data_IF_644709199379
#
_entry.id   IF_644709199379
#
_cell.length_a   1.000
_cell.length_b   1.000
_cell.length_c   1.000
_cell.angle_alpha   90.00
_cell.angle_beta   90.00
_cell.angle_gamma   90.00
#
_symmetry.space_group_name_H-M   'P 1'
#
loop_
_entity.id
_entity.type
_entity.pdbx_description
1 polymer ?
#
# COMPACT_ATOMS: atom_id res chain seq x y z
N UNK A 1 -13.41 -17.35 -13.74
CA UNK A 1 -13.76 -17.40 -12.87
C UNK A 1 -14.88 -16.48 -12.07
N UNK A 2 -15.80 -16.30 -12.03
CA UNK A 2 -16.65 -14.84 -11.93
C UNK A 2 -17.30 -15.03 -10.83
N UNK A 3 -16.44 -14.22 -9.87
CA UNK A 3 -17.04 -13.92 -8.52
C UNK A 3 -18.23 -13.01 -8.44
N UNK A 4 -18.90 -13.12 -7.88
CA UNK A 4 -20.29 -12.34 -7.92
C UNK A 4 -20.09 -11.02 -7.38
N UNK A 5 -20.08 -9.70 -7.68
CA UNK A 5 -19.59 -8.64 -7.24
C UNK A 5 -21.62 -8.45 -6.43
N UNK A 6 -21.98 -8.72 -5.47
CA UNK A 6 -23.14 -8.24 -4.77
C UNK A 6 -22.95 -6.09 -5.04
N UNK A 7 -22.79 -5.19 -5.69
CA UNK A 7 -23.12 -4.22 -5.70
C UNK A 7 -24.07 -3.50 -5.05
N UNK A 8 -24.65 -3.35 -3.93
CA UNK A 8 -25.99 -2.78 -3.47
C UNK A 8 -25.88 -1.46 -3.15
N UNK A 9 -26.35 -0.31 -4.02
CA UNK A 9 -26.66 1.11 -3.67
C UNK A 9 -28.07 0.82 -2.75
N UNK A 10 -27.78 1.75 -0.95
CA UNK A 10 -28.57 1.33 -0.11
C UNK A 10 -29.49 2.32 -0.32
N UNK A 11 -30.80 1.45 -0.76
CA UNK A 11 -32.12 1.66 -0.41
C UNK A 11 -32.58 1.37 0.89
N UNK A 12 -33.14 2.56 1.55
CA UNK A 12 -33.11 2.25 3.31
C UNK A 12 -33.66 1.54 3.93
N UNK A 13 -34.24 -0.01 3.54
CA UNK A 13 -34.66 -0.81 3.71
C UNK A 13 -34.55 -2.48 3.18
N UNK A 14 -33.68 -2.40 2.36
CA UNK A 14 -33.13 -3.70 2.19
C UNK A 14 -32.10 -4.61 2.81
N UNK A 15 -32.32 -5.22 3.80
CA UNK A 15 -31.96 -5.16 5.26
C UNK A 15 -30.60 -6.64 5.45
N UNK A 16 -30.02 -5.67 6.17
CA UNK A 16 -28.94 -6.62 6.92
C UNK A 16 -29.42 -7.90 6.97
N UNK A 17 -30.59 -8.44 7.43
CA UNK A 17 -31.38 -9.86 7.22
C UNK A 17 -31.01 -10.30 6.45
N UNK A 18 -31.37 -9.84 5.00
CA UNK A 18 -31.58 -10.48 3.95
C UNK A 18 -30.19 -10.91 3.39
N UNK A 19 -29.52 -9.45 3.53
CA UNK A 19 -27.70 -9.94 3.68
C UNK A 19 -27.23 -11.34 4.08
N UNK A 20 -27.00 -11.25 5.27
CA UNK A 20 -27.20 -12.20 5.91
C UNK A 20 -27.69 -13.98 5.68
N UNK A 21 -28.97 -13.85 5.53
CA UNK A 21 -29.76 -15.06 4.83
C UNK A 21 -29.00 -15.12 3.43
N UNK A 22 -28.54 -14.21 2.31
CA UNK A 22 -28.10 -14.51 1.36
C UNK A 22 -26.56 -15.19 1.39
N UNK A 23 -25.83 -14.67 2.55
CA UNK A 23 -24.96 -15.04 2.40
C UNK A 23 -24.43 -16.39 3.37
N UNK A 24 -25.21 -17.02 4.36
CA UNK A 24 -25.61 -18.43 4.93
C UNK A 24 -25.92 -19.34 3.79
N UNK A 25 -26.75 -18.59 2.86
CA UNK A 25 -27.36 -19.63 1.63
C UNK A 25 -26.17 -19.89 0.35
N UNK A 26 -25.16 -19.65 0.17
CA UNK A 26 -24.46 -19.18 -0.71
C UNK A 26 -22.98 -19.43 -0.24
N UNK A 27 -22.35 -20.29 -1.35
CA UNK A 27 -20.63 -20.60 -1.19
C UNK A 27 -20.19 -19.97 -2.42
N UNK A 28 -20.98 -19.10 -2.77
CA UNK A 28 -20.49 -18.24 -4.01
C UNK A 28 -19.90 -16.69 -3.45
N UNK A 29 -19.81 -16.65 -2.43
CA UNK A 29 -20.22 -14.71 -1.71
C UNK A 29 -19.06 -14.96 -1.09
N UNK A 30 -17.76 -14.44 -0.99
CA UNK A 30 -16.36 -14.55 -0.02
C UNK A 30 -15.77 -13.18 0.04
N UNK A 31 -16.66 -11.94 -0.81
CA UNK A 31 -16.46 -10.67 -0.99
C UNK A 31 -17.05 -9.96 -0.26
N UNK A 32 -17.12 -8.72 0.51
CA UNK A 32 -17.81 -8.24 0.80
C UNK A 32 -17.34 -6.36 0.58
N UNK A 33 -17.88 -5.33 -0.07
CA UNK A 33 -17.86 -4.17 -0.19
C UNK A 33 -18.76 -3.28 0.51
N UNK A 34 -18.21 -2.38 0.97
CA UNK A 34 -19.39 -1.24 1.96
C UNK A 34 -18.60 -0.04 1.61
N UNK A 35 -19.70 0.70 0.82
CA UNK A 35 -19.10 2.10 0.98
C UNK A 35 -20.09 3.19 1.27
N UNK A 36 -19.48 4.11 2.10
CA UNK A 36 -20.43 4.87 2.48
C UNK A 36 -20.17 6.07 1.89
N UNK A 37 -21.01 7.03 2.15
CA UNK A 37 -20.69 8.30 1.31
C UNK A 37 -21.08 9.59 2.57
N UNK A 38 -21.00 10.59 1.82
CA UNK A 38 -21.43 11.90 2.97
C UNK A 38 -23.55 11.98 3.50
N UNK A 39 -23.86 11.38 2.77
CA UNK A 39 -25.59 11.65 3.06
C UNK A 39 -26.00 10.15 3.13
N UNK A 40 -25.18 8.98 2.92
CA UNK A 40 -25.72 7.73 3.56
C UNK A 40 -24.27 7.06 3.89
N UNK A 41 -23.88 7.37 5.88
CA UNK A 41 -23.01 7.08 6.63
C UNK A 41 -23.51 5.28 6.70
N UNK A 42 -22.41 4.21 6.97
CA UNK A 42 -22.41 3.35 7.24
C UNK A 42 -21.88 2.82 8.23
N UNK A 43 -22.55 2.66 9.96
CA UNK A 43 -21.59 2.89 11.07
C UNK A 43 -20.79 1.38 10.83
N UNK A 44 -19.52 0.95 11.71
CA UNK A 44 -18.59 0.13 11.45
C UNK A 44 -19.00 -0.76 12.11
N UNK A 45 -19.36 -0.47 13.37
CA UNK A 45 -20.50 -1.46 14.39
C UNK A 45 -21.73 -2.26 13.21
N UNK A 46 -21.91 -1.48 12.29
CA UNK A 46 -23.39 -2.85 11.77
C UNK A 46 -22.59 -3.79 10.78
N UNK A 47 -21.33 -3.04 9.92
CA UNK A 47 -20.78 -4.89 9.71
C UNK A 47 -19.63 -5.41 10.40
N UNK A 48 -19.45 -5.19 11.50
CA UNK A 48 -19.00 -5.92 12.57
C UNK A 48 -19.75 -6.93 13.36
N UNK A 49 -21.17 -6.74 13.41
CA UNK A 49 -22.27 -7.49 13.79
C UNK A 49 -22.38 -8.15 12.95
N UNK A 50 -22.87 -7.58 11.45
CA UNK A 50 -23.00 -8.77 10.80
C UNK A 50 -22.27 -10.25 10.36
N UNK A 51 -20.65 -9.79 10.38
CA UNK A 51 -19.70 -10.60 10.16
C UNK A 51 -19.74 -11.43 11.40
N UNK A 52 -20.13 -11.06 12.54
CA UNK A 52 -19.98 -11.77 13.96
C UNK A 52 -21.60 -12.81 13.59
N UNK A 53 -22.22 -11.89 13.54
CA UNK A 53 -23.56 -12.88 13.27
C UNK A 53 -23.49 -14.30 11.92
N UNK A 54 -22.64 -14.19 11.30
CA UNK A 54 -22.20 -15.55 9.80
C UNK A 54 -21.61 -16.23 10.91
N UNK A 55 -21.00 -15.95 11.65
CA UNK A 55 -20.60 -17.37 12.94
C UNK A 55 -20.94 -17.58 13.39
N UNK A 56 -22.17 -17.44 14.14
CA UNK A 56 -22.78 -18.34 14.88
C UNK A 56 -23.80 -19.32 13.90
N UNK A 57 -23.86 -19.23 13.28
CA UNK A 57 -24.42 -20.41 12.31
C UNK A 57 -23.32 -21.61 11.66
N UNK A 58 -22.12 -21.12 12.09
CA UNK A 58 -20.79 -22.33 11.95
C UNK A 58 -21.38 -23.62 12.52
N UNK A 59 -21.77 -23.66 13.63
CA UNK A 59 -22.29 -25.33 14.18
C UNK A 59 -23.23 -26.13 13.72
N UNK A 60 -23.77 -25.38 12.61
CA UNK A 60 -24.94 -25.96 11.62
C UNK A 60 -23.97 -26.14 10.46
N UNK A 61 -22.89 -25.36 9.59
CA UNK A 61 -22.60 -25.11 8.50
C UNK A 61 -21.45 -26.45 8.67
N UNK A 62 -21.37 -26.66 6.68
CA UNK A 62 -19.96 -27.63 6.65
C UNK A 62 -19.18 -26.70 6.89
N UNK A 63 -17.52 -27.03 6.81
CA UNK A 63 -16.61 -26.95 6.88
C UNK A 63 -16.01 -25.91 5.49
N UNK A 64 -16.46 -26.12 4.21
CA UNK A 64 -17.09 -25.21 3.56
C UNK A 64 -17.71 -24.27 3.35
N UNK A 65 -18.33 -24.02 4.50
CA UNK A 65 -19.40 -23.04 4.37
C UNK A 65 -18.57 -22.40 5.81
N UNK A 66 -17.95 -22.72 6.66
CA UNK A 66 -17.29 -21.93 7.75
C UNK A 66 -16.20 -20.72 7.17
N UNK A 67 -16.30 -19.72 7.37
CA UNK A 67 -15.85 -18.27 7.04
C UNK A 67 -15.52 -18.33 5.51
N UNK A 68 -17.17 -18.08 4.88
CA UNK A 68 -17.10 -17.71 3.46
C UNK A 68 -16.27 -16.48 3.05
N UNK A 69 -16.63 -15.46 4.13
CA UNK A 69 -16.48 -14.01 3.58
C UNK A 69 -14.12 -14.05 3.94
N UNK A 70 -13.63 -13.92 2.62
CA UNK A 70 -12.37 -13.89 2.42
C UNK A 70 -11.49 -12.31 2.63
N UNK A 71 -12.01 -11.61 1.67
CA UNK A 71 -12.43 -10.30 0.98
C UNK A 71 -13.40 -9.42 1.35
N UNK A 72 -12.81 -8.09 2.76
CA UNK A 72 -13.45 -7.35 2.98
C UNK A 72 -13.09 -5.96 2.61
N UNK A 73 -13.70 -5.04 1.72
CA UNK A 73 -13.39 -3.63 1.18
C UNK A 73 -14.77 -2.33 2.14
N UNK A 74 -13.86 -1.73 2.87
CA UNK A 74 -14.40 -0.70 3.43
C UNK A 74 -13.96 0.85 3.03
N UNK A 75 -14.72 1.62 2.78
CA UNK A 75 -14.92 2.86 1.91
C UNK A 75 -15.84 3.70 3.00
N UNK A 76 -15.43 4.61 3.19
CA UNK A 76 -15.98 6.00 3.51
C UNK A 76 -16.68 6.05 4.90
N UNK A 77 -16.52 4.54 5.32
CA UNK A 77 -17.09 3.62 6.54
C UNK A 77 -17.44 5.11 7.68
N UNK A 78 -18.07 5.26 8.86
CA UNK A 78 -18.03 6.41 9.78
C UNK A 78 -18.32 5.64 10.93
N UNK A 79 -18.28 6.25 12.53
CA UNK A 79 -18.53 6.12 13.51
C UNK A 79 -17.67 4.26 14.22
N UNK A 80 -16.87 4.66 14.29
CA UNK A 80 -15.75 3.95 15.93
C UNK A 80 -16.60 3.69 16.89
N UNK A 81 -17.19 5.04 17.41
CA UNK A 81 -17.77 4.78 18.92
C UNK A 81 -18.16 3.50 19.33
N UNK A 82 -18.39 3.06 20.03
CA UNK A 82 -18.60 1.37 20.76
C UNK A 82 -18.69 0.42 20.42
N UNK A 83 -16.74 0.19 19.70
CA UNK A 83 -16.95 -1.21 19.30
C UNK A 83 -15.87 -2.22 20.31
N UNK A 84 -15.69 -1.47 21.04
CA UNK A 84 -15.36 -2.66 22.49
C UNK A 84 -15.51 -3.70 22.53
N UNK A 85 -16.42 -3.91 22.78
CA UNK A 85 -17.35 -5.30 22.82
C UNK A 85 -17.44 -5.60 22.04
N UNK A 86 -17.68 -5.52 20.81
CA UNK A 86 -18.01 -6.78 19.57
C UNK A 86 -16.77 -7.65 19.42
N UNK A 87 -17.52 -9.01 19.18
CA UNK A 87 -16.95 -9.98 18.69
C UNK A 87 -16.10 -9.87 17.31
N UNK A 88 -14.88 -9.67 17.42
CA UNK A 88 -13.81 -9.44 15.91
C UNK A 88 -13.81 -11.11 15.15
N UNK A 89 -14.08 -12.14 16.08
CA UNK A 89 -14.38 -13.61 15.46
C UNK A 89 -14.24 -13.33 14.16
N UNK A 90 -15.35 -13.09 13.84
CA UNK A 90 -15.89 -12.86 12.56
C UNK A 90 -15.42 -12.35 11.02
N UNK A 91 -14.13 -11.71 11.47
CA UNK A 91 -12.67 -11.26 10.78
C UNK A 91 -11.38 -12.38 10.86
N UNK A 92 -11.67 -13.40 11.34
CA UNK A 92 -10.26 -14.09 11.64
C UNK A 92 -10.25 -15.04 10.29
N UNK A 93 -11.18 -15.18 9.47
CA UNK A 93 -11.17 -15.82 8.19
C UNK A 93 -10.30 -14.85 7.44
N UNK A 94 -10.49 -13.52 7.18
CA UNK A 94 -10.05 -12.25 6.27
C UNK A 94 -8.91 -12.95 5.75
N UNK A 95 -8.19 -13.28 4.63
CA UNK A 95 -7.00 -12.88 3.46
C UNK A 95 -7.01 -11.49 2.82
N UNK A 96 -7.65 -10.68 2.64
CA UNK A 96 -8.09 -9.55 2.00
C UNK A 96 -8.58 -8.45 2.76
N UNK A 97 -8.10 -7.17 3.42
CA UNK A 97 -8.87 -6.32 4.03
C UNK A 97 -8.13 -4.81 3.47
N UNK A 98 -9.19 -4.11 3.13
CA UNK A 98 -9.25 -2.93 2.40
C UNK A 98 -9.95 -1.75 2.94
N UNK A 99 -8.89 -0.63 3.59
CA UNK A 99 -9.76 -0.03 4.53
C UNK A 99 -9.35 1.52 3.41
N UNK A 100 -10.17 2.27 3.25
CA UNK A 100 -10.17 3.42 2.65
C UNK A 100 -11.39 4.54 3.14
N UNK A 101 -10.03 5.66 3.31
CA UNK A 101 -11.36 6.88 3.62
C UNK A 101 -10.32 8.14 2.74
N UNK A 102 -11.28 8.77 1.92
CA UNK A 102 -11.30 9.07 0.74
C UNK A 102 -11.87 10.33 0.73
N UNK A 103 -12.62 10.48 1.54
CA UNK A 103 -14.12 12.13 1.64
C UNK A 103 -14.68 11.78 2.55
N UNK A 104 -14.03 12.78 3.75
CA UNK A 104 -14.30 13.83 4.79
C UNK A 104 -14.60 15.24 4.48
N UNK A 105 -14.94 15.97 3.43
CA UNK A 105 -15.71 17.05 3.07
C UNK A 105 -16.64 17.21 4.26
N UNK A 106 -16.79 17.19 5.23
CA UNK A 106 -17.77 18.41 6.25
C UNK A 106 -17.13 19.58 6.52
N UNK A 107 -17.63 20.44 5.87
CA UNK A 107 -17.45 21.66 6.59
C UNK A 107 -17.95 21.89 7.94
N UNK A 108 -19.22 20.96 8.66
CA UNK A 108 -19.63 21.02 9.84
C UNK A 108 -19.13 19.81 10.69
N UNK A 109 -19.28 20.68 11.43
CA UNK A 109 -18.84 20.16 13.09
C UNK A 109 -18.82 18.85 13.52
N UNK A 110 -18.85 18.15 12.89
CA UNK A 110 -19.34 16.40 13.24
C UNK A 110 -18.05 15.24 13.24
N UNK A 111 -18.15 15.90 14.79
CA UNK A 111 -17.09 14.57 15.43
C UNK A 111 -15.81 14.28 15.04
N UNK A 112 -14.69 14.95 15.65
CA UNK A 112 -13.03 14.14 15.40
C UNK A 112 -13.12 12.40 16.13
N UNK A 113 -12.66 12.02 14.91
CA UNK A 113 -12.44 10.44 15.58
C UNK A 113 -11.28 10.38 16.47
N UNK A 114 -11.81 9.67 17.71
CA UNK A 114 -11.17 9.73 19.01
C UNK A 114 -9.66 8.64 19.15
N UNK A 115 -9.10 8.82 19.86
CA UNK A 115 -7.62 7.85 19.89
C UNK A 115 -8.26 6.48 19.91
N UNK A 116 -9.51 6.20 20.56
CA UNK A 116 -10.39 4.83 20.34
C UNK A 116 -10.38 4.58 19.43
N UNK A 117 -10.48 5.16 17.91
CA UNK A 117 -10.90 4.62 16.62
C UNK A 117 -9.28 4.23 16.39
N UNK A 118 -8.38 4.14 16.68
CA UNK A 118 -7.25 3.57 16.10
C UNK A 118 -6.83 2.14 16.70
N UNK A 119 -7.19 2.39 18.02
CA UNK A 119 -7.37 1.43 18.87
C UNK A 119 -8.21 0.30 18.49
N UNK A 120 -9.86 0.90 17.46
CA UNK A 120 -10.79 -0.08 17.24
C UNK A 120 -10.36 -0.97 15.90
N UNK A 121 -9.72 -0.15 14.51
CA UNK A 121 -8.99 -0.12 14.09
C UNK A 121 -8.15 -1.68 13.86
N UNK A 122 -6.67 -1.01 15.24
CA UNK A 122 -5.57 -1.75 15.00
C UNK A 122 -6.41 -3.25 15.58
N UNK A 123 -7.34 -3.29 16.21
CA UNK A 123 -7.64 -4.47 16.93
C UNK A 123 -8.54 -5.55 15.84
N UNK A 124 -9.40 -4.58 14.93
CA UNK A 124 -10.19 -5.58 13.58
C UNK A 124 -9.12 -5.78 12.91
N UNK A 125 -8.09 -5.24 12.35
CA UNK A 125 -6.99 -5.81 11.97
C UNK A 125 -6.30 -7.18 12.35
N UNK A 126 -5.66 -6.89 13.27
CA UNK A 126 -4.57 -8.15 14.25
C UNK A 126 -6.56 -8.94 14.96
N UNK A 127 -7.48 -9.20 14.44
CA UNK A 127 -8.11 -10.24 14.15
C UNK A 127 -7.91 -11.19 13.52
N UNK A 128 -7.59 -10.54 12.37
CA UNK A 128 -7.03 -11.43 10.69
C UNK A 128 -5.72 -11.87 10.52
N UNK A 129 -4.53 -11.73 11.53
CA UNK A 129 -3.54 -11.58 11.67
C UNK A 129 -2.84 -13.16 11.03
N UNK A 130 -3.64 -14.06 11.01
CA UNK A 130 -3.17 -15.32 11.13
C UNK A 130 -3.79 -15.99 9.64
N UNK A 131 -4.59 -15.17 8.36
CA UNK A 131 -5.24 -15.57 7.48
C UNK A 131 -4.48 -14.04 6.25
N UNK A 132 -5.08 -13.25 7.16
CA UNK A 132 -4.61 -11.93 5.84
C UNK A 132 -2.93 -12.24 5.33
N UNK A 133 -3.34 -12.02 4.13
CA UNK A 133 -2.56 -12.19 2.60
C UNK A 133 -2.15 -10.52 2.50
N UNK A 134 -3.12 -9.88 2.12
CA UNK A 134 -3.24 -8.15 1.13
C UNK A 134 -3.85 -7.93 2.41
N UNK A 135 -3.27 -6.57 2.90
CA UNK A 135 -3.68 -5.60 3.65
C UNK A 135 -3.51 -3.86 3.12
N UNK A 136 -4.27 -2.93 2.47
CA UNK A 136 -4.39 -1.91 2.24
C UNK A 136 -5.19 -0.89 3.12
N UNK A 137 -4.25 0.49 3.64
CA UNK A 137 -4.97 0.99 3.94
C UNK A 137 -4.12 2.36 3.23
N UNK A 138 -5.48 3.32 3.20
CA UNK A 138 -5.21 4.53 2.28
C UNK A 138 -6.09 5.66 3.13
N UNK A 139 -5.88 6.54 3.84
CA UNK A 139 -5.93 7.94 4.19
C UNK A 139 -5.41 9.01 3.65
N UNK A 140 -5.36 9.03 2.61
CA UNK A 140 -5.43 10.31 1.32
C UNK A 140 -6.34 10.92 0.94
N UNK A 141 -7.86 10.85 1.22
CA UNK A 141 -8.50 11.49 0.61
C UNK A 141 -9.30 12.59 1.90
N UNK A 142 -8.74 12.43 3.21
CA UNK A 142 -9.01 12.72 4.69
C UNK A 142 -8.18 14.43 4.34
N UNK A 143 -8.99 15.39 3.88
CA UNK A 143 -9.23 16.75 3.98
C UNK A 143 -8.62 16.96 5.52
N UNK A 144 -7.85 18.21 5.72
CA UNK A 144 -7.14 18.32 6.70
C UNK A 144 -7.36 17.62 8.02
N UNK A 145 -5.94 17.37 8.33
CA UNK A 145 -5.67 17.02 9.64
C UNK A 145 -6.49 16.23 10.29
N UNK A 146 -7.19 14.99 10.21
CA UNK A 146 -7.72 14.29 10.84
C UNK A 146 -7.35 13.56 12.30
N UNK A 147 -7.42 13.38 13.18
CA UNK A 147 -7.09 13.21 14.60
C UNK A 147 -6.55 11.36 13.74
N UNK A 148 -7.35 10.69 13.21
CA UNK A 148 -6.40 9.29 12.72
C UNK A 148 -5.60 9.78 11.96
N UNK A 149 -4.98 10.46 11.11
CA UNK A 149 -3.50 10.25 10.02
C UNK A 149 -2.42 10.77 11.27
N UNK A 150 -2.99 11.59 12.43
CA UNK A 150 -2.53 11.92 13.38
C UNK A 150 -1.82 10.90 14.62
N UNK A 151 -2.16 10.11 15.03
CA UNK A 151 -2.62 9.01 15.83
C UNK A 151 -2.30 7.69 15.38
N UNK A 152 -2.65 6.84 13.97
CA UNK A 152 -2.25 5.76 13.51
C UNK A 152 -0.95 5.44 13.63
N UNK A 153 -0.35 4.75 13.89
CA UNK A 153 0.65 3.89 13.99
C UNK A 153 0.98 2.13 13.75
N UNK A 154 1.24 1.90 12.33
CA UNK A 154 1.26 0.64 12.01
C UNK A 154 1.86 -0.13 13.03
N UNK A 155 2.94 0.27 13.92
CA UNK A 155 3.68 -0.19 15.29
C UNK A 155 2.16 -0.62 16.18
N UNK A 156 1.05 -0.49 16.36
CA UNK A 156 0.02 -0.83 16.58
C UNK A 156 -0.17 -2.09 16.71
N UNK A 157 0.28 -2.25 15.02
CA UNK A 157 -0.28 -3.92 14.71
C UNK A 157 0.67 -5.36 15.50
N UNK A 158 1.40 -4.63 15.65
CA UNK A 158 2.46 -5.76 16.73
C UNK A 158 1.64 -6.81 17.12
N UNK A 159 2.64 -8.27 17.30
CA UNK A 159 1.63 -9.17 17.59
C UNK A 159 2.45 -9.13 18.98
N UNK A 160 1.34 -10.05 20.13
CA UNK A 160 1.96 -9.78 21.15
C UNK A 160 2.80 -10.86 21.16
N UNK A 161 3.80 -10.40 22.76
CA UNK A 161 5.11 -11.35 22.55
C UNK A 161 5.27 -12.86 23.06
N UNK A 162 5.32 -13.49 21.45
CA UNK A 162 5.52 -14.97 21.55
C UNK A 162 4.59 -15.38 20.68
N UNK A 163 3.61 -14.55 19.78
CA UNK A 163 2.66 -14.99 18.84
C UNK A 163 3.48 -15.10 17.70
N UNK A 164 4.39 -16.29 17.52
CA UNK A 164 5.13 -16.88 16.28
C UNK A 164 4.07 -16.87 15.36
N UNK A 165 2.74 -17.02 15.22
CA UNK A 165 2.28 -17.18 13.65
C UNK A 165 1.63 -16.17 13.68
N UNK A 166 1.30 -14.82 13.77
CA UNK A 166 1.17 -13.77 13.50
C UNK A 166 1.92 -13.01 11.85
N UNK A 167 0.75 -12.64 10.91
CA UNK A 167 1.20 -12.25 10.33
C UNK A 167 1.97 -12.64 8.93
N UNK A 168 2.48 -13.93 9.40
CA UNK A 168 3.28 -15.15 8.27
C UNK A 168 2.97 -14.84 6.83
N UNK A 169 1.36 -14.92 6.75
CA UNK A 169 0.73 -14.78 5.51
C UNK A 169 0.40 -13.55 4.82
N UNK A 170 0.79 -12.84 5.57
CA UNK A 170 0.96 -11.11 4.33
C UNK A 170 1.88 -11.10 3.47
N UNK A 171 1.53 -10.83 2.56
CA UNK A 171 2.20 -11.12 1.22
C UNK A 171 2.50 -9.21 0.69
N UNK A 172 1.31 -8.38 0.76
CA UNK A 172 1.07 -7.02 0.27
C UNK A 172 1.08 -6.41 1.46
N UNK A 173 1.39 -5.23 1.35
CA UNK A 173 1.43 -4.28 2.56
C UNK A 173 1.07 -2.61 1.73
N UNK A 174 -0.17 -2.28 1.54
CA UNK A 174 -0.39 -0.76 1.40
C UNK A 174 -0.74 0.11 2.68
N UNK A 175 0.22 1.16 2.68
CA UNK A 175 -0.34 2.20 3.30
C UNK A 175 0.09 3.62 2.66
N UNK A 176 -1.13 4.40 2.76
CA UNK A 176 -1.29 5.77 1.92
C UNK A 176 -1.46 6.60 2.93
N UNK A 177 -0.81 7.49 3.67
CA UNK A 177 -0.84 8.53 4.53
C UNK A 177 -0.74 9.64 4.10
N UNK A 178 -1.06 11.15 4.56
CA UNK A 178 -1.05 12.00 5.33
C UNK A 178 -0.25 12.25 6.26
N UNK A 179 1.58 12.79 5.85
CA UNK A 179 2.55 13.09 7.19
C UNK A 179 2.76 14.92 7.30
N UNK A 180 2.59 14.79 8.49
CA UNK A 180 2.73 16.24 9.44
C UNK A 180 3.92 16.01 9.87
N UNK A 181 4.97 16.99 10.81
CA UNK A 181 5.52 17.37 11.85
C UNK A 181 5.45 16.36 12.86
N UNK A 182 4.06 15.98 13.87
CA UNK A 182 3.98 15.28 14.39
C UNK A 182 3.01 13.97 14.13
N UNK A 183 3.34 13.44 12.76
CA UNK A 183 2.86 12.19 12.95
C UNK A 183 3.78 10.91 12.75
N UNK A 184 3.10 9.95 13.30
CA UNK A 184 4.20 8.60 13.56
C UNK A 184 4.77 8.12 12.43
N UNK A 185 4.19 8.48 10.86
CA UNK A 185 5.39 8.02 10.14
C UNK A 185 5.85 8.74 9.89
N UNK A 186 6.26 10.35 10.22
CA UNK A 186 7.63 11.07 9.98
C UNK A 186 8.81 10.71 10.69
N UNK A 187 8.93 9.29 11.75
CA UNK A 187 9.85 7.94 11.28
C UNK A 187 10.04 7.03 10.49
N UNK A 188 10.31 7.08 9.28
CA UNK A 188 9.94 6.66 8.24
C UNK A 188 10.76 5.81 8.07
N UNK A 189 12.02 5.80 8.90
CA UNK A 189 13.09 4.71 9.03
C UNK A 189 12.14 3.61 10.17
N UNK A 190 12.02 4.12 10.83
CA UNK A 190 11.86 3.37 11.95
C UNK A 190 10.08 2.80 11.54
N UNK A 191 9.74 3.52 10.96
CA UNK A 191 7.85 2.94 10.51
C UNK A 191 8.29 1.67 9.40
N UNK A 192 9.73 1.59 8.32
CA UNK A 192 10.05 0.51 7.82
C UNK A 192 10.60 -0.69 8.98
N UNK A 193 11.35 -0.28 9.37
CA UNK A 193 12.31 -1.50 10.98
C UNK A 193 10.84 -2.46 11.51
N UNK A 194 9.76 -1.55 11.50
CA UNK A 194 8.64 -2.05 12.35
C UNK A 194 8.01 -2.93 11.20
N UNK A 195 7.86 -2.53 10.01
CA UNK A 195 7.33 -3.18 8.72
C UNK A 195 8.03 -4.18 8.70
N UNK A 196 8.93 -4.66 8.55
CA UNK A 196 10.06 -5.38 8.05
C UNK A 196 10.09 -6.24 9.72
N UNK A 197 10.26 -6.17 10.16
CA UNK A 197 10.22 -7.14 11.49
C UNK A 197 8.78 -7.74 12.11
N UNK A 198 7.91 -6.80 11.43
CA UNK A 198 5.93 -7.47 11.66
C UNK A 198 5.90 -8.48 10.39
N UNK A 199 6.21 -8.50 9.58
CA UNK A 199 5.84 -8.57 7.73
C UNK A 199 6.97 -9.22 7.09
N UNK A 200 7.63 -10.18 7.64
CA UNK A 200 9.35 -10.52 7.01
C UNK A 200 8.63 -11.15 5.64
N UNK A 201 7.72 -11.48 5.16
CA UNK A 201 7.51 -12.06 4.33
C UNK A 201 6.42 -11.53 2.92
N UNK A 202 6.76 -10.04 3.38
CA UNK A 202 6.12 -9.16 2.26
C UNK A 202 7.06 -9.30 0.80
N UNK A 203 5.71 -9.64 -0.18
CA UNK A 203 6.47 -9.79 -1.56
C UNK A 203 6.24 -8.27 -2.06
N UNK A 204 5.38 -7.22 -1.66
CA UNK A 204 5.41 -6.23 -2.12
C UNK A 204 4.59 -5.21 -1.01
N UNK A 205 5.33 -4.12 -0.83
CA UNK A 205 5.44 -3.03 0.01
C UNK A 205 5.14 -1.67 -1.00
N UNK A 206 4.30 -1.17 -0.33
CA UNK A 206 3.22 0.24 -1.02
C UNK A 206 3.47 1.31 0.26
N UNK A 207 4.47 2.42 0.20
CA UNK A 207 4.48 2.83 1.45
C UNK A 207 4.32 4.65 1.08
N UNK A 208 3.31 5.15 0.68
CA UNK A 208 2.69 6.04 0.07
C UNK A 208 2.47 7.24 1.49
N UNK A 209 3.92 8.54 1.88
CA UNK A 209 3.63 9.37 2.70
C UNK A 209 3.18 10.63 1.86
N UNK A 210 2.38 11.28 2.46
CA UNK A 210 1.98 12.82 1.20
C UNK A 210 2.04 13.64 2.38
N UNK A 211 2.39 14.62 1.83
CA UNK A 211 2.83 16.30 2.95
C UNK A 211 1.74 16.87 1.98
N UNK A 212 1.28 18.10 3.16
CA UNK A 212 0.70 19.13 2.66
C UNK A 212 1.12 20.46 2.15
N UNK A 213 2.37 20.31 2.53
CA UNK A 213 3.52 21.27 2.38
C UNK A 213 4.60 20.13 2.21
N UNK A 214 5.63 21.20 0.71
CA UNK A 214 7.08 20.39 0.39
C UNK A 214 7.63 20.18 1.91
N UNK A 215 7.89 21.62 2.78
CA UNK A 215 8.54 21.49 3.73
C UNK A 215 8.48 20.35 4.76
N UNK A 216 7.13 19.55 4.89
CA UNK A 216 7.12 18.41 5.47
C UNK A 216 7.03 17.28 4.97
N UNK A 217 7.62 16.80 3.27
CA UNK A 217 7.76 16.23 2.77
C UNK A 217 9.18 14.91 3.53
N UNK A 218 9.11 13.81 3.93
CA UNK A 218 9.75 12.36 4.53
C UNK A 218 10.86 12.58 2.91
N UNK A 219 11.96 13.07 3.88
CA UNK A 219 13.35 12.94 3.21
C UNK A 219 14.18 11.55 2.86
N UNK A 220 14.75 11.32 1.66
CA UNK A 220 15.52 9.95 1.67
C UNK A 220 16.49 9.90 2.19
N UNK A 221 17.01 8.84 3.04
CA UNK A 221 18.26 8.19 3.67
C UNK A 221 18.61 7.37 3.39
N UNK A 222 19.72 6.65 3.04
CA UNK A 222 20.21 5.92 2.87
C UNK A 222 19.85 4.93 3.89
N UNK A 223 19.91 5.24 5.38
CA UNK A 223 19.47 4.48 6.66
C UNK A 223 18.19 3.41 5.86
N UNK A 224 17.17 3.71 5.14
CA UNK A 224 16.24 2.59 5.13
C UNK A 224 16.56 1.17 4.56
N UNK A 225 17.72 1.16 3.93
CA UNK A 225 18.96 0.34 3.31
C UNK A 225 18.35 -0.81 4.69
N UNK A 226 19.01 -0.74 5.48
CA UNK A 226 18.70 -1.50 6.69
C UNK A 226 17.64 -2.42 7.12
N UNK A 227 16.34 -1.69 7.19
CA UNK A 227 15.07 -2.27 7.49
C UNK A 227 14.74 -3.09 6.39
N UNK A 228 14.88 -2.70 4.65
CA UNK A 228 14.93 -3.26 3.52
C UNK A 228 15.52 -4.41 3.19
N UNK A 229 16.92 -4.35 4.06
CA UNK A 229 17.37 -5.67 4.16
C UNK A 229 16.75 -6.95 4.50
N UNK A 230 16.16 -6.68 5.70
CA UNK A 230 15.30 -7.83 6.49
C UNK A 230 14.41 -8.53 5.39
N UNK A 231 13.72 -7.45 4.69
CA UNK A 231 12.28 -8.60 3.71
C UNK A 231 13.09 -8.99 2.56
N UNK A 232 13.48 -10.69 2.71
CA UNK A 232 13.77 -11.51 1.92
C UNK A 232 12.91 -11.98 0.49
N UNK A 233 11.57 -11.58 0.84
CA UNK A 233 10.64 -11.97 -0.26
C UNK A 233 10.01 -10.76 -1.07
N UNK A 234 10.87 -9.35 -1.12
CA UNK A 234 10.24 -8.15 -1.13
C UNK A 234 10.49 -7.89 -2.53
N UNK A 235 9.97 -7.94 -3.75
CA UNK A 235 9.67 -7.61 -5.51
C UNK A 235 9.68 -6.91 -5.48
N UNK A 236 8.72 -6.14 -4.93
CA UNK A 236 7.77 -5.02 -5.44
C UNK A 236 8.01 -3.77 -4.68
N UNK A 237 8.50 -2.93 -4.76
CA UNK A 237 8.28 -1.40 -3.59
C UNK A 237 7.77 -0.17 -3.96
N UNK A 238 7.21 0.33 -3.74
CA UNK A 238 6.59 2.03 -4.23
C UNK A 238 6.93 2.79 -2.84
N UNK A 239 7.25 3.69 -2.97
CA UNK A 239 7.53 4.96 -2.06
C UNK A 239 7.61 6.16 -2.63
N UNK A 240 7.09 7.46 -1.27
CA UNK A 240 7.12 8.45 -1.90
C UNK A 240 8.63 9.50 -1.05
N UNK A 241 9.33 9.55 -0.88
CA UNK A 241 11.00 10.42 -0.52
C UNK A 241 10.65 11.42 -1.41
N UNK A 242 11.57 12.50 -0.36
CA UNK A 242 12.31 13.87 -1.10
C UNK A 242 13.66 13.36 -1.35
N UNK A 243 13.55 13.63 -2.74
CA UNK A 243 14.86 13.82 -2.92
C UNK A 243 16.04 15.16 -3.02
N UNK A 244 15.00 16.06 -3.13
CA UNK A 244 15.30 17.50 -3.72
C UNK A 244 16.04 18.15 -2.90
N UNK A 245 15.28 17.78 -2.01
CA UNK A 245 15.38 19.38 -0.98
C UNK A 245 16.75 19.72 -0.37
N UNK A 246 17.71 18.63 -0.19
CA UNK A 246 19.08 18.38 0.27
C UNK A 246 20.18 18.59 -1.07
N UNK A 247 19.68 18.79 -2.00
CA UNK A 247 20.24 18.16 -3.37
C UNK A 247 21.14 20.01 -3.99
N UNK A 248 21.21 20.71 -3.36
CA UNK A 248 21.42 22.11 -3.59
C UNK A 248 20.91 22.68 -4.35
N UNK A 249 19.97 22.05 -5.42
CA UNK A 249 19.25 22.40 -6.45
C UNK A 249 18.48 23.54 -6.45
N UNK A 250 18.95 24.58 -6.85
CA UNK A 250 17.95 25.63 -6.61
C UNK A 250 16.77 25.65 -7.03
N UNK A 251 15.78 25.82 -6.67
CA UNK A 251 14.11 26.35 -7.01
C UNK A 251 14.46 27.51 -8.13
N UNK A 252 15.15 27.41 -9.26
CA UNK A 252 14.29 28.43 -10.17
C UNK A 252 12.98 28.35 -10.74
N UNK A 253 12.20 29.10 -10.58
CA UNK A 253 10.81 28.83 -11.27
C UNK A 253 10.55 28.20 -12.66
N UNK A 254 9.83 27.01 -12.57
CA UNK A 254 9.53 26.07 -13.86
C UNK A 254 10.90 25.19 -13.64
N UNK A 255 10.41 24.05 -13.51
CA UNK A 255 11.38 22.63 -13.86
C UNK A 255 11.88 22.48 -14.81
N UNK A 256 13.05 22.92 -15.40
CA UNK A 256 13.74 22.57 -16.72
C UNK A 256 13.59 21.25 -16.99
N UNK A 257 13.40 20.23 -18.21
CA UNK A 257 13.54 19.30 -18.32
C UNK A 257 15.19 18.09 -17.82
N UNK A 258 15.91 19.29 -17.72
CA UNK A 258 17.59 18.90 -16.81
C UNK A 258 17.30 18.63 -15.48
N UNK A 259 16.66 18.96 -14.84
CA UNK A 259 15.90 19.12 -13.64
C UNK A 259 15.40 17.61 -13.16
N UNK A 260 14.48 17.44 -14.00
CA UNK A 260 13.97 16.12 -13.93
C UNK A 260 14.63 14.75 -14.11
N UNK A 261 15.49 14.94 -15.30
CA UNK A 261 16.98 14.40 -15.54
C UNK A 261 17.94 13.88 -14.28
N UNK A 262 18.10 14.97 -13.62
CA UNK A 262 18.75 15.28 -12.01
C UNK A 262 18.29 14.39 -10.85
N UNK A 263 17.03 14.56 -11.16
CA UNK A 263 15.66 13.87 -10.09
C UNK A 263 15.67 12.66 -10.11
N UNK A 264 15.66 11.77 -11.20
CA UNK A 264 15.72 10.76 -12.31
C UNK A 264 16.95 10.05 -11.60
N UNK A 265 17.92 10.99 -12.23
CA UNK A 265 19.38 9.87 -11.35
C UNK A 265 19.37 9.93 -9.91
N UNK A 266 19.03 10.80 -9.17
CA UNK A 266 18.64 9.91 -7.54
C UNK A 266 18.48 9.05 -7.42
N UNK A 267 16.91 8.85 -8.16
CA UNK A 267 15.66 8.12 -7.66
C UNK A 267 16.47 6.85 -8.24
N UNK A 268 17.09 6.65 -9.43
CA UNK A 268 18.09 5.26 -9.85
C UNK A 268 19.02 4.89 -9.23
N UNK A 269 19.69 5.67 -8.87
CA UNK A 269 20.84 5.45 -7.70
C UNK A 269 20.40 4.68 -6.26
N UNK A 270 19.33 5.57 -5.97
CA UNK A 270 18.38 4.43 -4.53
C UNK A 270 18.34 3.02 -4.84
N UNK A 271 17.16 2.97 -6.22
CA UNK A 271 16.52 1.83 -6.44
C UNK A 271 18.03 1.07 -6.60
N UNK A 272 19.18 0.99 -7.33
CA UNK A 272 20.07 0.47 -7.30
C UNK A 272 21.06 -0.01 -5.44
N UNK A 273 21.05 1.13 -4.92
CA UNK A 273 21.66 0.59 -3.44
C UNK A 273 20.54 -0.43 -3.08
N UNK A 274 19.00 -0.10 -3.35
CA UNK A 274 17.91 -0.78 -2.61
C UNK A 274 18.27 -2.25 -3.07
N UNK A 275 18.14 -2.19 -4.61
CA UNK A 275 18.38 -3.61 -5.31
C UNK A 275 19.50 -4.81 -4.89
N UNK A 276 20.59 -3.90 -4.48
CA UNK A 276 21.71 -4.45 -4.04
C UNK A 276 21.21 -5.58 -2.38
N UNK A 277 20.57 -4.62 -1.42
CA UNK A 277 20.48 -5.52 -0.09
C UNK A 277 18.60 -6.48 -0.03
N UNK A 278 17.82 -6.15 -1.21
CA UNK A 278 17.02 -6.62 -1.18
C UNK A 278 16.28 -7.26 -2.92
N UNK A 279 15.74 -8.49 -2.82
CA UNK A 279 15.57 -9.23 -4.01
C UNK A 279 14.64 -8.32 -5.31
N UNK A 280 14.70 -6.92 -5.43
CA UNK A 280 14.00 -6.29 -5.89
C UNK A 280 13.78 -6.50 -7.50
N UNK A 281 12.63 -6.45 -8.02
CA UNK A 281 12.55 -6.98 -9.25
C UNK A 281 12.14 -5.09 -10.13
N UNK A 282 10.98 -4.54 -9.52
CA UNK A 282 10.35 -3.26 -9.88
C UNK A 282 9.96 -2.34 -8.28
N UNK A 283 10.48 -0.92 -8.71
CA UNK A 283 10.83 0.04 -7.70
C UNK A 283 10.34 1.40 -8.08
N UNK A 284 9.18 1.58 -7.56
CA UNK A 284 8.61 2.94 -8.01
C UNK A 284 8.48 3.83 -7.03
N UNK A 285 8.77 5.19 -7.59
CA UNK A 285 8.91 6.72 -6.91
C UNK A 285 7.90 7.54 -7.37
N UNK A 286 7.26 7.92 -5.78
CA UNK A 286 6.30 9.12 -6.02
C UNK A 286 7.12 10.46 -6.23
N UNK A 287 7.44 11.00 -7.53
CA UNK A 287 7.88 12.45 -6.85
C UNK A 287 7.13 13.74 -6.93
N UNK A 288 7.03 14.20 -5.88
CA UNK A 288 5.68 15.20 -5.23
C UNK A 288 6.00 16.31 -5.62
N UNK A 289 5.19 17.19 -5.34
CA UNK A 289 5.15 18.85 -5.96
C UNK A 289 5.76 19.45 -6.95
N UNK A 290 5.73 18.62 -7.90
CA UNK A 290 6.53 18.60 -9.46
C UNK A 290 6.10 20.29 -9.65
N UNK A 291 5.64 20.73 -9.26
CA UNK A 291 4.85 22.09 -10.04
C UNK A 291 4.12 22.87 -9.05
N UNK A 292 3.66 24.09 -9.45
CA UNK A 292 2.97 24.78 -8.30
C UNK A 292 1.33 24.72 -8.60
N UNK A 293 1.29 23.51 -9.57
CA UNK A 293 -0.64 23.16 -9.98
C UNK A 293 -0.49 21.97 -8.54
N UNK A 294 0.73 21.61 -7.82
CA UNK A 294 0.86 20.04 -6.83
C UNK A 294 0.68 18.47 -8.17
N UNK A 295 1.11 18.67 -8.78
CA UNK A 295 1.17 17.57 -9.87
C UNK A 295 1.99 17.02 -9.23
N UNK A 296 1.48 15.66 -9.71
CA UNK A 296 2.80 13.96 -9.05
C UNK A 296 2.83 13.29 -10.16
N UNK A 297 4.57 13.01 -10.06
CA UNK A 297 5.14 11.89 -11.25
C UNK A 297 5.59 10.59 -11.13
N UNK A 298 5.17 9.85 -11.05
CA UNK A 298 5.87 8.31 -11.00
C UNK A 298 7.09 7.91 -11.49
N UNK A 299 8.04 7.27 -11.07
CA UNK A 299 9.50 7.11 -11.64
C UNK A 299 9.47 5.34 -11.34
N UNK A 300 9.64 5.38 -12.86
CA UNK A 300 9.73 3.54 -12.46
C UNK A 300 10.59 2.74 -12.92
N UNK A 301 11.12 1.65 -12.32
CA UNK A 301 12.61 1.43 -12.08
C UNK A 301 12.21 -0.31 -12.32
N UNK A 302 12.89 -1.04 -13.18
CA UNK A 302 13.06 -2.19 -12.99
C UNK A 302 14.52 -2.80 -12.88
N UNK A 303 14.17 -3.94 -12.13
CA UNK A 303 16.30 -4.85 -12.02
C UNK A 303 15.64 -5.82 -12.05
N UNK A 304 16.72 -6.40 -12.90
CA UNK A 304 17.21 -7.53 -13.80
C UNK A 304 18.53 -8.09 -13.14
N UNK A 305 18.70 -9.35 -13.10
CA UNK A 305 19.88 -9.56 -13.03
C UNK A 305 20.53 -10.02 -14.15
N UNK A 306 21.79 -9.39 -13.91
CA UNK A 306 23.15 -9.53 -15.29
C UNK A 306 23.36 -11.38 -15.30
N UNK A 307 22.71 -12.07 -15.82
CA UNK A 307 23.25 -13.19 -16.20
C UNK A 307 23.61 -12.69 -17.40
N UNK A 308 25.01 -12.30 -17.60
CA UNK A 308 25.87 -12.15 -18.70
C UNK A 308 25.46 -13.17 -20.04
N UNK A 309 25.71 -12.43 -20.61
CA UNK A 309 25.03 -13.05 -22.01
C UNK A 309 26.88 -13.72 -22.81
N UNK A 310 27.49 -14.73 -21.65
CA UNK A 310 28.20 -15.34 -22.11
C UNK A 310 27.98 -16.22 -23.24
N UNK A 311 28.23 -16.31 -24.10
CA UNK A 311 27.89 -17.69 -25.37
C UNK A 311 27.92 -18.94 -24.61
N UNK A 312 27.58 -19.63 -25.05
CA UNK A 312 27.58 -21.46 -24.49
C UNK A 312 28.49 -21.45 -25.49
N UNK A 313 29.95 -21.52 -24.33
CA UNK A 313 31.38 -22.11 -24.91
C UNK A 313 32.12 -21.27 -24.56
N UNK A 314 32.73 -21.53 -23.16
CA UNK A 314 33.81 -22.02 -22.99
C UNK A 314 34.43 -22.32 -21.32
N UNK A 315 34.38 -23.34 -21.60
CA UNK A 315 34.60 -24.06 -20.30
C UNK A 315 35.86 -24.18 -19.47
N UNK A 316 35.31 -23.85 -17.97
CA UNK A 316 36.58 -23.70 -17.22
C UNK A 316 35.55 -23.20 -16.11
N UNK A 317 36.08 -24.54 -14.86
CA UNK A 317 36.28 -24.22 -13.86
C UNK A 317 36.14 -23.50 -12.74
N UNK A 318 35.08 -23.37 -11.82
CA UNK A 318 35.22 -23.87 -10.32
C UNK A 318 33.68 -23.36 -9.57
N UNK A 319 33.26 -24.51 -8.98
CA UNK A 319 32.93 -24.61 -7.59
C UNK A 319 33.14 -23.64 -6.42
N UNK A 320 33.19 -22.71 -6.23
CA UNK A 320 32.58 -21.34 -5.49
C UNK A 320 31.72 -21.00 -5.40
N UNK A 321 31.00 -20.62 -4.62
CA UNK A 321 30.21 -18.92 -4.37
C UNK A 321 28.90 -19.25 -5.49
N UNK A 322 27.54 -18.71 -4.87
CA UNK A 322 26.43 -18.23 -5.90
C UNK A 322 27.16 -16.37 -5.85
N UNK A 323 27.52 -16.16 -6.64
CA UNK A 323 27.35 -14.95 -6.90
C UNK A 323 25.92 -14.74 -8.06
N UNK A 324 25.13 -14.26 -7.23
CA UNK A 324 23.97 -13.56 -7.43
C UNK A 324 24.63 -12.31 -8.57
N UNK A 325 24.38 -12.95 -9.73
CA UNK A 325 24.76 -11.77 -11.15
C UNK A 325 24.07 -10.61 -10.71
N UNK A 326 25.57 -9.56 -10.95
CA UNK A 326 25.12 -8.19 -11.06
C UNK A 326 23.58 -7.78 -10.88
N UNK A 327 23.50 -6.90 -10.01
CA UNK A 327 21.99 -6.97 -10.35
C UNK A 327 21.97 -5.44 -11.13
N UNK A 328 21.67 -5.49 -12.53
CA UNK A 328 21.24 -4.17 -13.26
C UNK A 328 20.12 -3.46 -13.00
N UNK A 329 19.79 -1.91 -12.92
CA UNK A 329 18.63 -1.40 -12.85
C UNK A 329 18.52 -0.34 -14.14
N UNK A 330 17.42 -0.69 -14.72
CA UNK A 330 16.66 -0.11 -16.12
C UNK A 330 15.64 0.87 -15.66
N UNK A 331 15.81 2.02 -16.08
CA UNK A 331 14.67 3.13 -16.07
C UNK A 331 13.87 2.46 -17.34
N UNK A 332 12.35 2.95 -16.66
CA UNK A 332 11.32 3.12 -17.47
C UNK A 332 11.02 4.43 -18.27
N UNK A 333 11.04 4.52 -19.47
CA UNK A 333 10.84 5.95 -20.05
C UNK A 333 9.00 6.54 -20.31
N UNK A 334 8.96 7.10 -19.64
CA UNK A 334 7.38 7.67 -19.39
C UNK A 334 7.18 8.55 -21.01
N UNK A 335 6.25 7.94 -21.91
CA UNK A 335 5.65 8.75 -23.01
C UNK A 335 5.88 10.05 -23.29
N UNK A 336 5.42 10.96 -22.39
CA UNK A 336 5.65 12.12 -22.12
C UNK A 336 7.08 12.46 -22.16
N UNK A 337 8.40 12.07 -21.94
CA UNK A 337 9.20 12.25 -22.01
C UNK A 337 9.91 12.31 -23.08
N UNK A 338 9.96 11.10 -23.68
CA UNK A 338 9.98 10.17 -25.41
C UNK A 338 10.26 11.43 -26.21
N UNK A 339 9.52 12.29 -26.63
CA UNK A 339 10.11 13.52 -27.62
C UNK A 339 10.67 14.45 -27.39
N UNK A 340 10.92 14.83 -25.84
CA UNK A 340 12.26 15.53 -25.71
C UNK A 340 13.36 14.63 -25.40
N UNK A 341 13.52 13.59 -24.58
CA UNK A 341 14.72 13.25 -24.51
C UNK A 341 15.95 13.29 -25.94
N UNK A 342 15.73 13.34 -26.73
CA UNK A 342 17.16 13.43 -27.94
C UNK A 342 17.02 14.86 -28.26
N UNK A 343 16.36 15.99 -27.86
CA UNK A 343 16.48 17.29 -28.03
C UNK A 343 16.59 18.22 -27.27
N UNK A 344 16.06 17.84 -26.14
CA UNK A 344 16.01 18.71 -24.80
C UNK A 344 16.83 18.71 -23.60
N UNK A 345 17.16 17.69 -23.45
CA UNK A 345 18.04 16.60 -22.62
C UNK A 345 19.44 16.43 -22.32
N UNK A 346 20.10 17.67 -21.44
CA UNK A 346 21.64 17.63 -21.41
C UNK A 346 22.12 16.17 -20.19
N UNK A 347 23.00 15.29 -20.92
CA UNK A 347 23.02 14.15 -20.71
C UNK A 347 22.47 12.90 -20.65
N UNK A 348 22.95 11.61 -20.24
CA UNK A 348 22.47 11.07 -20.66
C UNK A 348 21.42 9.99 -19.53
N UNK A 349 20.51 9.17 -19.97
CA UNK A 349 19.34 8.70 -18.99
C UNK A 349 19.95 7.65 -18.06
N UNK A 350 19.49 7.82 -16.72
CA UNK A 350 20.35 6.69 -15.76
C UNK A 350 20.03 5.00 -16.41
N UNK A 351 21.10 4.56 -16.34
CA UNK A 351 20.80 2.99 -16.78
C UNK A 351 20.33 2.54 -18.26
N UNK A 352 20.28 1.56 -18.93
CA UNK A 352 19.28 1.16 -19.73
C UNK A 352 18.16 1.47 -19.88
N UNK A 353 17.76 1.98 -20.87
CA UNK A 353 16.21 2.48 -21.11
C UNK A 353 15.40 1.59 -21.55
N UNK A 354 14.40 1.20 -20.97
CA UNK A 354 13.18 0.11 -21.56
C UNK A 354 12.62 0.87 -21.99
N UNK A 355 11.20 0.27 -22.81
CA UNK A 355 9.98 1.10 -22.93
C UNK A 355 9.12 1.14 -21.69
N UNK A 356 8.10 2.11 -22.38
CA UNK A 356 7.17 2.38 -21.39
C UNK A 356 6.50 1.73 -20.35
N UNK A 357 6.42 2.11 -19.14
CA UNK A 357 5.86 1.60 -18.37
C UNK A 357 4.23 1.05 -18.77
N UNK A 358 3.93 -0.44 -18.89
CA UNK A 358 2.75 -0.80 -19.22
C UNK A 358 1.82 -0.38 -18.41
N UNK A 359 0.63 -0.70 -18.91
CA UNK A 359 -0.90 0.03 -18.52
C UNK A 359 -0.67 -1.16 -17.28
N UNK A 360 -0.50 -2.67 -17.30
CA UNK A 360 -0.68 -2.65 -15.84
C UNK A 360 0.27 -2.47 -14.42
N UNK A 361 1.75 -2.34 -15.22
CA UNK A 361 2.79 -1.28 -14.12
C UNK A 361 2.28 0.02 -13.64
N UNK A 362 0.89 0.77 -13.97
CA UNK A 362 0.19 1.64 -13.44
C UNK A 362 -1.39 0.84 -12.56
N UNK A 363 -1.69 -0.04 -13.80
CA UNK A 363 -2.75 -0.22 -13.11
C UNK A 363 -3.00 -1.46 -12.57
N UNK A 364 -1.94 -1.88 -11.68
CA UNK A 364 -1.85 -3.23 -11.03
C UNK A 364 -2.79 -4.85 -10.90
N UNK A 365 -2.93 -5.45 -11.64
CA UNK A 365 -3.82 -6.47 -12.36
C UNK A 365 -4.05 -7.37 -11.04
N UNK A 366 -3.82 -6.28 -10.08
CA UNK A 366 -4.46 -7.16 -8.73
C UNK A 366 -5.75 -6.30 -8.29
N UNK A 367 -7.02 -7.72 -8.50
CA UNK A 367 -8.64 -7.26 -8.24
C UNK A 367 -8.32 -6.49 -7.26
N UNK A 368 -7.51 -6.62 -6.44
CA UNK A 368 -7.18 -5.94 -5.14
C UNK A 368 -7.14 -4.35 -5.29
N UNK A 369 -6.71 -3.46 -6.35
CA UNK A 369 -5.85 -2.62 -6.96
C UNK A 369 -7.01 -1.34 -7.92
N UNK A 370 -8.52 -1.66 -8.46
CA UNK A 370 -9.34 -1.03 -8.50
C UNK A 370 -9.09 0.22 -7.95
N UNK A 371 -9.21 1.36 -8.01
CA UNK A 371 -9.59 2.77 -8.32
C UNK A 371 -10.30 3.30 -9.28
N UNK A 372 -11.33 4.39 -9.10
CA UNK A 372 -11.56 5.25 -10.32
C UNK A 372 -12.88 4.86 -11.12
N UNK A 373 -13.71 3.74 -10.29
CA UNK A 373 -15.33 3.94 -11.15
C UNK A 373 -15.99 3.03 -10.06
N UNK A 374 -16.29 3.72 -9.02
CA UNK A 374 -17.24 3.85 -8.13
C UNK A 374 -18.23 4.56 -8.42
#
# INVERSE_FOLDING_TARGET
>A
MSGAVIKTVNQSKFGLNHLSSLLIGSTMLDTLCFTGNSRKQIPLITILNLLASLQTYSDKLTDAQRNQIRFLKLFEISYFEDCSDISLTGLAGLEVLHICWERYSSRNNERKPSETTCEVFGKMIKAARYTLQSLNINFLGLGNRTEIQSKFDLRMLAGDKGDAGAWKKLRKLKLSIYIHSGSPCGDFVGTLEAIADMFPNLETLDLITTAWKYKDMVRYTPDILNPLSKLKSLHHLYLALDFERDSKDERARDHDLNWYNRCLHRRYAATQAIADVCPLTRCFWIHQFIDSEGNDLWCHFVVENDFGNGKPGDSGSSRSDRRTGDKIVKTKMEDWMRPYWRRELEGDFPGEVVGPPEDWEYMTSDPDYHYLAC
#
